data_IF_128431818428
#
_entry.id   IF_128431818428
#
_cell.length_a   1.000
_cell.length_b   1.000
_cell.length_c   1.000
_cell.angle_alpha   90.00
_cell.angle_beta   90.00
_cell.angle_gamma   90.00
#
_symmetry.space_group_name_H-M   'P 1'
#
loop_
_entity.id
_entity.type
_entity.pdbx_description
1 polymer ?
#
# COMPACT_ATOMS: atom_id res chain seq x y z
N UNK A 1 4.31 1.75 17.48
CA UNK A 1 3.91 2.84 16.45
C UNK A 1 3.39 2.09 14.51
N UNK A 2 2.31 2.75 14.43
CA UNK A 2 2.25 2.41 13.11
C UNK A 2 1.90 3.79 11.94
N UNK A 3 1.90 3.61 10.57
CA UNK A 3 1.63 4.22 9.61
C UNK A 3 0.48 4.22 8.83
N UNK A 4 -0.09 5.35 8.68
CA UNK A 4 -1.56 5.15 7.85
C UNK A 4 -1.10 6.23 6.75
N UNK A 5 -1.42 5.31 5.58
CA UNK A 5 -1.64 6.29 4.29
C UNK A 5 -2.76 6.56 3.84
N UNK A 6 -3.25 7.58 3.46
CA UNK A 6 -4.13 8.01 2.04
C UNK A 6 -3.95 7.23 0.95
N UNK A 7 -5.04 5.79 0.35
CA UNK A 7 -5.09 5.59 -1.00
C UNK A 7 -5.78 5.47 -1.77
N UNK A 8 -6.86 6.67 -1.27
CA UNK A 8 -8.49 6.41 -1.81
C UNK A 8 -9.33 7.82 -2.68
N UNK A 9 -8.18 8.44 -2.52
CA UNK A 9 -8.44 9.85 -4.04
C UNK A 9 -8.39 9.53 -5.19
N UNK A 10 -9.28 10.27 -6.28
CA UNK A 10 -9.53 10.14 -7.57
C UNK A 10 -7.87 10.22 -8.25
N UNK A 11 -7.21 11.00 -7.99
CA UNK A 11 -5.71 11.43 -8.66
C UNK A 11 -6.27 11.82 -9.19
N UNK A 12 -7.03 12.94 -9.60
CA UNK A 12 -7.36 13.75 -10.79
C UNK A 12 -6.74 15.12 -11.83
N UNK A 13 -5.49 15.29 -10.85
CA UNK A 13 -4.64 16.01 -11.50
C UNK A 13 -3.38 15.03 -12.20
N UNK A 14 -3.57 13.86 -12.38
CA UNK A 14 -2.79 12.89 -12.88
C UNK A 14 -3.51 12.08 -14.51
N UNK A 15 -4.16 12.76 -15.44
CA UNK A 15 -5.26 12.29 -15.81
C UNK A 15 -5.19 10.98 -16.77
N UNK A 16 -3.88 10.59 -16.96
CA UNK A 16 -3.33 9.53 -18.01
C UNK A 16 -3.26 8.43 -17.79
N UNK A 17 -2.27 8.65 -16.51
CA UNK A 17 -1.85 7.29 -15.89
C UNK A 17 -3.11 6.82 -14.54
N UNK A 18 -4.08 8.02 -13.98
CA UNK A 18 -4.52 7.83 -12.94
C UNK A 18 -6.26 7.17 -13.41
N UNK A 19 -6.12 7.09 -15.15
CA UNK A 19 -7.27 6.61 -15.35
C UNK A 19 -7.46 4.83 -15.03
N UNK A 20 -6.17 4.25 -15.17
CA UNK A 20 -6.07 3.08 -15.22
C UNK A 20 -5.96 2.53 -13.67
N UNK A 21 -5.19 3.36 -13.11
CA UNK A 21 -5.04 2.46 -11.36
C UNK A 21 -4.65 3.77 -10.36
N UNK A 22 -5.21 3.37 -9.06
CA UNK A 22 -4.85 4.22 -8.07
C UNK A 22 -3.58 4.97 -8.30
N UNK A 23 -3.52 6.47 -7.85
CA UNK A 23 -2.27 7.49 -7.73
C UNK A 23 -1.05 6.40 -7.21
N UNK A 24 -1.38 6.45 -5.36
CA UNK A 24 -0.72 4.99 -4.91
C UNK A 24 -0.17 4.34 -6.19
N UNK A 25 -0.84 3.17 -6.81
CA UNK A 25 0.10 2.35 -7.84
C UNK A 25 0.25 2.79 -8.95
N UNK A 26 0.64 4.15 -9.30
CA UNK A 26 1.86 4.84 -10.29
C UNK A 26 2.99 3.85 -9.69
N UNK A 27 3.68 3.42 -11.18
CA UNK A 27 4.85 2.62 -10.51
C UNK A 27 5.97 4.01 -10.66
N UNK A 28 7.13 3.57 -10.21
CA UNK A 28 8.54 3.99 -9.98
C UNK A 28 9.33 3.15 -10.23
N UNK A 29 10.29 3.01 -11.27
CA UNK A 29 11.27 1.58 -11.27
C UNK A 29 10.88 0.47 -11.15
N UNK A 30 9.94 0.40 -11.34
CA UNK A 30 9.04 -0.86 -11.45
C UNK A 30 8.41 -1.42 -10.19
N UNK A 31 8.16 -0.38 -9.06
CA UNK A 31 7.56 -0.77 -7.81
C UNK A 31 6.69 0.76 -7.54
N UNK A 32 5.61 0.18 -7.12
CA UNK A 32 4.30 1.33 -6.91
C UNK A 32 5.02 2.15 -5.66
N UNK A 33 4.42 3.80 -6.16
CA UNK A 33 4.94 4.64 -5.59
C UNK A 33 4.30 4.05 -3.88
N UNK A 34 3.82 3.63 -3.24
CA UNK A 34 2.35 3.19 -1.96
C UNK A 34 3.69 2.66 -2.06
N UNK A 35 4.84 1.34 -2.27
CA UNK A 35 5.43 0.46 -1.65
C UNK A 35 6.84 1.11 -1.93
N UNK A 36 7.36 2.46 -2.73
CA UNK A 36 8.13 3.36 -2.22
C UNK A 36 8.10 4.13 -0.98
N UNK A 37 6.96 4.57 -0.41
CA UNK A 37 6.41 4.99 0.73
C UNK A 37 6.74 3.94 1.91
N UNK A 38 6.26 3.07 1.71
CA UNK A 38 6.59 2.05 3.00
C UNK A 38 7.71 1.53 3.03
N UNK A 39 8.73 1.50 2.38
CA UNK A 39 10.33 1.76 2.72
C UNK A 39 10.53 2.42 3.02
N UNK A 40 10.01 3.66 2.75
CA UNK A 40 10.43 4.87 3.88
C UNK A 40 10.44 4.46 5.00
N UNK A 41 9.04 4.08 5.45
CA UNK A 41 8.90 4.17 7.30
C UNK A 41 9.21 2.89 7.67
N UNK A 42 9.73 1.55 6.74
CA UNK A 42 10.05 0.60 7.21
C UNK A 42 11.77 0.80 7.41
N UNK A 43 12.16 1.46 6.58
CA UNK A 43 13.70 1.91 7.03
C UNK A 43 14.07 2.72 8.56
N UNK A 44 12.60 3.08 8.87
CA UNK A 44 12.74 3.71 11.01
C UNK A 44 12.06 3.23 11.09
N UNK A 45 11.98 1.16 10.68
CA UNK A 45 11.62 0.47 12.05
C UNK A 45 9.77 0.55 11.79
N UNK A 46 9.43 1.40 11.41
CA UNK A 46 7.66 1.01 11.03
C UNK A 46 6.98 0.44 10.01
N UNK A 47 7.00 -1.35 10.38
CA UNK A 47 6.77 -1.71 9.31
C UNK A 47 4.95 -2.39 9.86
N UNK A 48 3.98 -1.74 10.77
CA UNK A 48 2.73 -2.04 10.34
C UNK A 48 1.69 -0.44 9.67
N UNK A 49 1.06 -0.82 8.41
CA UNK A 49 0.72 -0.04 7.79
C UNK A 49 -0.87 -0.24 7.26
N UNK A 50 -1.45 1.03 7.96
CA UNK A 50 -3.08 0.66 7.53
C UNK A 50 -3.17 1.67 6.03
N UNK A 51 -3.76 1.61 5.42
CA UNK A 51 -4.12 1.71 3.90
C UNK A 51 -5.23 2.28 3.73
N UNK A 52 -5.71 3.19 3.64
CA UNK A 52 -7.16 3.69 3.80
C UNK A 52 -7.28 3.77 1.90
N UNK A 53 -7.82 2.66 1.50
CA UNK A 53 -8.53 2.72 0.35
C UNK A 53 -9.62 3.15 -0.05
N UNK A 54 -10.04 3.82 -1.42
CA UNK A 54 -11.27 4.28 -1.49
C UNK A 54 -11.38 3.61 -2.89
N UNK A 55 -11.24 4.88 -4.31
CA UNK A 55 -11.89 4.51 -5.74
C UNK A 55 -10.45 3.66 -6.02
N UNK A 56 -11.09 1.93 -6.38
CA UNK A 56 -10.26 1.64 -7.15
C UNK A 56 -8.98 0.47 -6.23
N UNK A 57 -10.06 0.60 -4.65
CA UNK A 57 -8.94 0.02 -3.94
C UNK A 57 -8.55 -1.25 -3.95
N UNK A 58 -9.62 -1.86 -4.80
CA UNK A 58 -9.39 -3.53 -5.20
C UNK A 58 -7.64 -3.46 -5.81
N UNK A 59 -7.11 -2.97 -6.94
CA UNK A 59 -6.07 -2.47 -7.27
C UNK A 59 -4.82 -2.55 -6.09
N UNK A 60 -4.76 -2.18 -4.82
CA UNK A 60 -4.05 -2.40 -3.70
C UNK A 60 -4.14 -3.66 -3.15
N UNK A 61 -5.34 -4.33 -3.32
CA UNK A 61 -6.06 -5.75 -2.51
C UNK A 61 -5.27 -6.74 -3.18
N UNK A 62 -5.12 -6.17 -4.77
CA UNK A 62 -4.71 -7.52 -5.46
C UNK A 62 -2.99 -7.77 -5.83
N UNK A 63 -2.56 -6.56 -5.36
CA UNK A 63 -0.97 -5.95 -5.75
C UNK A 63 -0.77 -6.85 -4.43
N UNK A 64 -1.01 -6.30 -3.33
CA UNK A 64 -0.48 -7.31 -1.85
C UNK A 64 -1.19 -8.54 -1.82
N UNK A 65 -2.15 -9.23 -2.51
CA UNK A 65 -2.52 -10.59 -2.59
C UNK A 65 -1.72 -11.51 -3.16
N UNK A 66 -1.25 -10.69 -4.58
CA UNK A 66 -0.14 -11.56 -5.13
C UNK A 66 1.11 -10.81 -5.14
N UNK A 67 1.43 -10.82 -3.52
CA UNK A 67 2.80 -9.84 -3.89
C UNK A 67 3.99 -10.64 -3.61
N UNK A 68 4.21 -11.47 -3.66
CA UNK A 68 5.15 -12.80 -4.29
C UNK A 68 5.00 -12.68 -5.39
N UNK A 69 4.30 -12.91 -6.36
CA UNK A 69 4.03 -13.00 -7.85
C UNK A 69 4.80 -11.68 -8.38
N UNK A 70 4.80 -10.38 -7.99
CA UNK A 70 5.28 -9.02 -8.43
C UNK A 70 6.51 -9.03 -7.77
N UNK A 71 7.33 -9.33 -6.41
CA UNK A 71 8.43 -8.99 -6.32
C UNK A 71 9.86 -10.00 -6.00
N UNK A 72 9.00 -11.51 -6.24
CA UNK A 72 10.04 -13.05 -6.85
C UNK A 72 9.73 -13.55 -8.13
N UNK A 73 11.13 -14.88 -7.83
CA UNK A 73 11.21 -14.92 -9.15
C UNK A 73 10.37 -16.48 -8.61
N UNK A 74 9.15 -17.13 -9.70
CA UNK A 74 8.45 -17.92 -9.22
C UNK A 74 8.85 -19.22 -10.52
N UNK A 75 8.46 -20.25 -9.92
CA UNK A 75 8.46 -21.39 -11.14
C UNK A 75 7.42 -22.09 -11.02
N UNK A 76 6.26 -22.42 -11.96
CA UNK A 76 5.12 -23.02 -12.08
C UNK A 76 5.50 -24.44 -12.74
N UNK A 77 5.19 -25.63 -11.68
CA UNK A 77 4.46 -26.56 -12.20
C UNK A 77 3.27 -26.99 -12.85
N UNK A 78 3.16 -27.07 -14.18
CA UNK A 78 2.00 -27.23 -14.54
C UNK A 78 1.83 -28.62 -14.82
N UNK A 79 2.20 -29.59 -14.15
CA UNK A 79 2.35 -30.98 -14.23
C UNK A 79 1.48 -31.56 -12.80
N UNK A 80 1.84 -30.72 -11.89
CA UNK A 80 1.63 -31.21 -10.69
C UNK A 80 0.57 -29.98 -9.94
N UNK A 81 0.25 -28.91 -10.59
CA UNK A 81 -0.48 -28.03 -10.42
C UNK A 81 0.26 -27.25 -9.45
N UNK A 82 1.16 -27.13 -9.07
CA UNK A 82 2.08 -26.52 -7.66
C UNK A 82 2.74 -24.88 -8.58
N UNK A 83 2.66 -24.38 -7.20
CA UNK A 83 3.96 -23.44 -7.55
C UNK A 83 4.50 -22.51 -6.56
N UNK A 84 5.93 -22.50 -6.78
CA UNK A 84 7.19 -22.10 -6.32
C UNK A 84 8.02 -21.11 -6.35
N UNK A 85 8.19 -20.68 -4.81
CA UNK A 85 8.90 -19.35 -4.89
C UNK A 85 10.17 -19.28 -5.03
N UNK A 86 10.94 -19.01 -5.83
CA UNK A 86 12.41 -19.62 -6.10
C UNK A 86 13.47 -18.86 -5.10
N UNK A 87 13.34 -17.10 -5.05
CA UNK A 87 13.70 -16.32 -3.75
C UNK A 87 12.76 -15.48 -3.42
N UNK A 88 12.75 -15.39 -2.22
CA UNK A 88 12.04 -15.21 -1.28
C UNK A 88 12.03 -13.55 -0.94
N UNK A 89 12.01 -12.44 -1.75
CA UNK A 89 11.90 -11.04 -1.55
C UNK A 89 10.44 -10.48 -1.02
N UNK A 90 10.49 -10.97 0.38
CA UNK A 90 9.40 -10.48 0.87
C UNK A 90 9.79 -9.59 2.26
N UNK A 91 8.75 -8.80 3.02
CA UNK A 91 9.37 -7.02 3.72
C UNK A 91 8.37 -8.17 5.17
N UNK A 92 9.16 -7.58 6.03
CA UNK A 92 8.95 -7.74 7.26
C UNK A 92 7.18 -6.75 8.04
N UNK A 93 6.63 -6.65 6.62
CA UNK A 93 5.28 -5.49 6.93
C UNK A 93 4.03 -6.03 7.15
N UNK A 94 3.48 -5.68 8.33
CA UNK A 94 2.22 -5.84 8.27
C UNK A 94 0.61 -4.79 7.50
N UNK A 95 -0.16 -5.22 6.54
CA UNK A 95 -0.75 -4.55 5.82
C UNK A 95 -2.01 -4.49 5.70
N UNK A 96 -2.89 -3.58 6.53
CA UNK A 96 -3.90 -3.36 6.56
C UNK A 96 -4.76 -2.54 5.66
N UNK A 97 -5.60 -3.07 4.64
CA UNK A 97 -6.05 -2.69 4.14
C UNK A 97 -7.69 -2.46 4.04
N UNK A 98 -8.20 -0.89 4.47
CA UNK A 98 -9.41 -0.58 4.63
C UNK A 98 -10.33 0.12 3.83
N UNK A 99 -11.40 -0.07 3.32
CA UNK A 99 -12.51 0.67 2.41
C UNK A 99 -12.89 1.32 3.45
N UNK A 100 -12.15 2.91 3.13
CA UNK A 100 -12.74 3.78 3.90
C UNK A 100 -13.65 4.78 3.03
N UNK A 101 -14.30 4.31 1.65
CA UNK A 101 -15.15 5.02 1.26
C UNK A 101 -14.53 5.69 -0.21
N UNK A 102 -15.47 5.94 -1.14
CA UNK A 102 -14.76 6.58 -2.68
C UNK A 102 -15.35 8.08 -2.40
N UNK A 103 -16.07 8.17 -1.88
CA UNK A 103 -16.50 10.19 -1.76
C UNK A 103 -16.02 10.28 -0.16
N UNK A 104 -15.40 10.04 0.51
CA UNK A 104 -14.97 10.05 1.80
C UNK A 104 -13.74 11.00 1.45
N UNK A 105 -13.52 12.23 2.73
CA UNK A 105 -12.59 13.38 2.49
C UNK A 105 -11.80 13.05 4.29
N UNK A 106 -10.40 13.28 3.61
CA UNK A 106 -9.57 12.88 4.39
C UNK A 106 -9.99 12.71 6.00
N UNK A 107 -10.09 13.36 6.60
CA UNK A 107 -10.47 13.26 7.64
C UNK A 107 -11.37 12.41 8.49
N UNK A 108 -12.41 11.59 7.61
CA UNK A 108 -13.42 10.96 7.31
C UNK A 108 -12.95 9.74 7.30
N UNK A 109 -12.14 9.43 6.44
CA UNK A 109 -11.18 7.94 6.62
C UNK A 109 -9.98 7.79 7.19
N UNK A 110 -9.80 8.89 8.37
CA UNK A 110 -8.63 8.98 9.42
C UNK A 110 -10.20 8.20 10.26
N UNK A 111 -11.07 8.92 10.59
CA UNK A 111 -11.81 8.42 11.63
C UNK A 111 -12.29 6.82 11.34
N UNK A 112 -12.68 6.59 9.95
CA UNK A 112 -12.63 5.36 9.91
C UNK A 112 -12.19 4.31 10.15
N UNK A 113 -10.97 4.88 10.52
CA UNK A 113 -9.48 3.35 10.56
C UNK A 113 -9.47 3.91 12.10
N UNK A 114 -9.80 4.81 13.10
CA UNK A 114 -9.76 4.76 14.08
C UNK A 114 -9.44 3.26 15.47
N UNK A 115 -10.02 2.60 14.87
CA UNK A 115 -10.32 1.13 15.60
C UNK A 115 -8.82 0.42 15.52
N UNK A 116 -8.25 0.66 13.99
CA UNK A 116 -7.16 0.04 13.71
C UNK A 116 -5.57 0.51 14.52
N UNK A 117 -5.90 1.80 15.22
CA UNK A 117 -4.55 2.56 15.69
C UNK A 117 -4.87 2.73 17.31
N UNK A 118 -6.11 2.01 17.41
CA UNK A 118 -6.68 1.84 18.60
C UNK A 118 -5.34 1.15 19.84
N UNK A 119 -4.93 1.85 20.79
CA UNK A 119 -4.18 1.72 21.76
C UNK A 119 -3.02 1.60 21.69
N UNK A 120 -2.29 2.55 20.72
CA UNK A 120 -1.56 3.26 20.28
C UNK A 120 -1.34 5.05 21.03
N UNK A 121 -0.69 5.36 21.65
CA UNK A 121 -0.15 6.92 22.24
C UNK A 121 0.16 7.48 21.12
N UNK A 122 0.56 7.09 19.67
CA UNK A 122 1.20 7.94 18.54
C UNK A 122 0.87 6.85 17.58
N UNK A 123 0.79 7.77 16.56
CA UNK A 123 0.85 7.12 14.73
C UNK A 123 0.81 7.67 13.99
N UNK A 124 2.00 7.54 13.17
CA UNK A 124 2.40 8.60 11.77
C UNK A 124 1.34 8.27 10.72
N UNK A 125 1.04 9.55 9.84
CA UNK A 125 0.03 9.65 8.89
C UNK A 125 0.77 10.69 7.61
N UNK A 126 0.23 9.67 6.50
CA UNK A 126 0.75 11.10 5.34
C UNK A 126 0.10 10.42 3.96
N UNK A 127 0.05 10.88 3.33
CA UNK A 127 -0.13 10.41 1.95
C UNK A 127 0.32 10.12 0.99
N UNK A 128 -0.48 9.21 0.12
CA UNK A 128 -0.03 8.29 -0.58
C UNK A 128 0.49 8.28 -1.92
N UNK A 129 0.55 9.77 -2.22
CA UNK A 129 1.78 10.40 -3.11
C UNK A 129 2.63 11.45 -3.17
N UNK A 130 3.23 11.26 -2.09
CA UNK A 130 4.78 12.31 -1.21
C UNK A 130 5.83 10.86 -1.19
N UNK A 131 7.08 11.53 -1.87
CA UNK A 131 8.17 10.78 -1.59
C UNK A 131 9.46 11.85 -1.22
N UNK A 132 9.97 11.70 -0.16
CA UNK A 132 10.90 12.53 0.46
C UNK A 132 12.14 11.67 1.03
N UNK A 133 13.58 12.18 0.89
CA UNK A 133 14.44 12.07 2.12
C UNK A 133 14.41 12.11 3.42
N UNK A 134 13.19 12.64 3.91
CA UNK A 134 12.88 13.20 5.24
C UNK A 134 13.77 11.83 6.58
N UNK A 135 13.84 12.40 7.43
CA UNK A 135 14.27 11.21 8.39
C UNK A 135 12.68 11.36 9.62
N UNK A 136 11.84 10.10 9.48
CA UNK A 136 10.86 9.42 9.94
C UNK A 136 11.12 9.75 11.24
#
# INVERSE_FOLDING_TARGET
VKALILAGGYGTRLSEETRSRPKPMVEIGGRPMLWHIMKMYSAHDVNDFIICCGYRGYVIKEYFANYSLHMSDITFDLEQNTVHICEERTEPWKVTLVDTGEGTLTGGRLKRVADYVGGEDEFCMTYGDGLSDVDI
#
